data_IF_402815728487
#
_entry.id   IF_402815728487
#
_cell.length_a   1.000
_cell.length_b   1.000
_cell.length_c   1.000
_cell.angle_alpha   90.00
_cell.angle_beta   90.00
_cell.angle_gamma   90.00
#
_symmetry.space_group_name_H-M   'P 1'
#
loop_
_entity.id
_entity.type
_entity.pdbx_description
1 polymer ?
#
# COMPACT_ATOMS: atom_id res chain seq x y z
N UNK A 1 -8.60 -17.70 -2.01
CA UNK A 1 -7.92 -16.64 -3.85
C UNK A 1 -7.14 -16.08 -2.73
N UNK A 2 -5.80 -16.17 -3.72
CA UNK A 2 -4.66 -15.75 -3.28
C UNK A 2 -4.23 -14.60 -3.55
N UNK A 3 -3.58 -13.88 -2.98
CA UNK A 3 -3.41 -12.25 -2.92
C UNK A 3 -1.90 -12.45 -2.91
N UNK A 4 -1.49 -11.73 -4.79
CA UNK A 4 -0.13 -11.63 -4.59
C UNK A 4 0.31 -9.97 -4.46
N UNK A 5 -0.28 -9.05 -4.00
CA UNK A 5 0.52 -8.03 -3.50
C UNK A 5 -0.17 -8.07 -1.77
N UNK A 6 1.03 -7.94 -0.65
CA UNK A 6 0.23 -7.74 0.78
C UNK A 6 1.04 -6.71 1.28
N UNK A 7 0.87 -5.88 2.33
CA UNK A 7 1.86 -4.79 3.10
C UNK A 7 1.23 -4.84 4.29
N UNK A 8 1.99 -4.85 5.16
CA UNK A 8 1.66 -4.86 6.59
C UNK A 8 2.37 -3.39 7.21
N UNK A 9 1.49 -2.71 7.51
CA UNK A 9 1.87 -1.20 8.33
C UNK A 9 3.41 -0.75 7.41
N UNK A 10 3.24 -0.91 6.11
CA UNK A 10 4.22 0.12 5.67
C UNK A 10 4.06 1.13 5.80
N UNK A 11 5.38 1.58 5.62
CA UNK A 11 5.81 3.14 6.25
C UNK A 11 6.92 3.61 5.60
N UNK A 12 6.95 5.09 4.83
CA UNK A 12 8.02 5.33 4.33
C UNK A 12 7.88 6.91 4.52
N UNK A 13 9.04 7.28 5.51
CA UNK A 13 9.63 8.64 6.35
C UNK A 13 10.67 9.53 5.19
N UNK A 14 10.76 10.70 5.21
CA UNK A 14 11.44 11.19 4.46
C UNK A 14 12.23 12.67 5.61
N UNK A 15 13.19 12.85 6.14
CA UNK A 15 13.75 13.75 7.38
C UNK A 15 12.35 14.15 7.92
N UNK A 16 11.88 13.61 8.39
CA UNK A 16 10.60 13.90 9.96
C UNK A 16 9.15 13.88 9.12
N UNK A 17 8.85 13.53 7.75
CA UNK A 17 7.79 13.74 7.16
C UNK A 17 7.15 11.71 6.39
N UNK A 18 6.43 12.30 6.64
CA UNK A 18 5.38 10.60 6.18
C UNK A 18 4.95 10.60 5.16
N UNK A 19 5.53 10.31 3.99
CA UNK A 19 5.40 9.96 3.15
C UNK A 19 4.25 9.10 2.32
N UNK A 20 4.66 7.68 3.43
CA UNK A 20 3.49 6.89 3.61
C UNK A 20 3.43 6.44 4.89
N UNK A 21 2.18 6.32 5.72
CA UNK A 21 2.37 6.11 6.97
C UNK A 21 1.37 4.59 7.54
N UNK A 22 1.83 3.48 7.74
CA UNK A 22 0.72 2.39 8.52
C UNK A 22 0.10 1.95 7.13
N UNK A 23 0.62 2.00 5.91
CA UNK A 23 -0.11 1.35 4.49
C UNK A 23 -0.43 0.18 5.07
N UNK A 24 -1.67 -0.72 4.60
CA UNK A 24 -1.93 -2.13 4.68
C UNK A 24 -2.95 -1.96 3.81
N UNK A 25 -1.86 -3.30 2.39
CA UNK A 25 -3.21 -3.52 1.12
C UNK A 25 -2.74 -5.00 1.04
N UNK A 26 -3.83 -5.48 0.34
CA UNK A 26 -4.13 -6.94 0.10
C UNK A 26 -4.58 -7.20 -1.51
N UNK A 27 -4.19 -6.91 -2.44
CA UNK A 27 -4.85 -7.05 -3.69
C UNK A 27 -4.27 -8.48 -4.01
N UNK A 28 -5.52 -9.07 -5.13
CA UNK A 28 -5.95 -10.16 -5.12
C UNK A 28 -5.22 -10.57 -6.51
N UNK A 29 -5.15 -11.84 -7.12
CA UNK A 29 -4.48 -12.64 -8.15
C UNK A 29 -5.82 -11.63 -9.40
N UNK A 30 -5.57 -10.82 -10.45
CA UNK A 30 -6.54 -10.52 -11.49
C UNK A 30 -7.39 -9.42 -11.26
N UNK A 31 -6.78 -8.66 -9.88
CA UNK A 31 -7.71 -7.45 -9.11
C UNK A 31 -6.97 -6.35 -10.19
N UNK A 32 -7.84 -5.06 -10.47
CA UNK A 32 -7.54 -3.78 -11.28
C UNK A 32 -7.38 -3.06 -9.85
N UNK A 33 -5.95 -2.26 -9.66
CA UNK A 33 -5.82 -1.54 -8.38
C UNK A 33 -5.29 -0.46 -8.81
N UNK A 34 -5.85 0.45 -7.85
CA UNK A 34 -4.90 1.90 -8.98
C UNK A 34 -5.36 2.88 -7.18
N UNK A 35 -3.97 3.93 -7.21
CA UNK A 35 -4.68 4.92 -6.32
C UNK A 35 -4.87 6.25 -6.78
N UNK A 36 -5.73 7.04 -6.12
CA UNK A 36 -6.29 7.56 -6.16
C UNK A 36 -5.73 8.90 -5.20
N UNK A 37 -4.79 10.40 -5.82
CA UNK A 37 -4.69 11.49 -4.81
C UNK A 37 -5.18 12.36 -5.27
N UNK A 38 -5.12 13.61 -4.61
CA UNK A 38 -5.66 15.11 -5.35
C UNK A 38 -4.48 15.60 -5.87
#
# INVERSE_FOLDING_TARGET
MEHIIETKNLTKKYNGFFAVKNLNLKIRKGEVFGFLGP
#
